data_IF_749294657397
#
_entry.id   IF_749294657397
#
_cell.length_a   1.000
_cell.length_b   1.000
_cell.length_c   1.000
_cell.angle_alpha   90.00
_cell.angle_beta   90.00
_cell.angle_gamma   90.00
#
_symmetry.space_group_name_H-M   'P 1'
#
loop_
_entity.id
_entity.type
_entity.pdbx_description
1 polymer ?
#
# COMPACT_ATOMS: atom_id res chain seq x y z
N UNK A 1 10.71 -2.35 -21.02
CA UNK A 1 10.71 -3.24 -19.57
C UNK A 1 10.97 -2.37 -18.65
N UNK A 2 9.83 -2.21 -17.37
CA UNK A 2 9.99 -1.62 -16.29
C UNK A 2 10.33 -2.82 -15.32
N UNK A 3 11.35 -2.67 -14.62
CA UNK A 3 11.58 -3.22 -13.42
C UNK A 3 11.37 -3.06 -12.06
N UNK A 4 10.67 -3.73 -10.90
CA UNK A 4 10.04 -2.93 -9.87
C UNK A 4 11.05 -3.47 -8.87
N UNK A 5 11.43 -2.93 -8.00
CA UNK A 5 12.48 -3.16 -6.69
C UNK A 5 11.70 -2.68 -5.33
N UNK A 6 10.97 -3.63 -4.41
CA UNK A 6 11.07 -3.39 -2.97
C UNK A 6 12.11 -2.49 -2.23
N UNK A 7 11.67 -1.29 -2.05
CA UNK A 7 13.11 -0.92 -0.84
C UNK A 7 13.17 -1.09 0.56
N UNK A 8 11.48 -0.66 0.49
CA UNK A 8 10.84 -1.01 2.20
C UNK A 8 9.80 -1.20 2.23
N UNK A 9 9.16 -1.90 3.02
CA UNK A 9 7.94 -2.24 3.46
C UNK A 9 7.34 -2.24 4.91
N UNK A 10 6.46 -1.90 5.57
CA UNK A 10 5.76 -2.15 6.71
C UNK A 10 4.35 -2.85 6.47
N UNK A 11 4.38 -3.70 7.56
CA UNK A 11 2.87 -4.57 7.08
C UNK A 11 2.16 -4.54 8.74
N UNK A 12 0.99 -4.72 8.34
CA UNK A 12 -0.17 -5.03 9.59
C UNK A 12 -1.01 -5.98 9.31
N UNK A 13 -1.15 -6.59 10.18
CA UNK A 13 -2.45 -7.66 9.64
C UNK A 13 -4.05 -7.04 10.12
N UNK A 14 -4.76 -7.72 9.54
CA UNK A 14 -6.12 -6.93 10.03
C UNK A 14 -7.38 -7.99 9.77
N UNK A 15 -8.74 -8.05 10.06
CA UNK A 15 -9.51 -8.96 10.19
C UNK A 15 -10.21 -9.61 11.04
N UNK A 16 -10.98 -10.52 11.17
CA UNK A 16 -11.79 -11.40 12.07
C UNK A 16 -10.94 -12.35 12.94
N UNK A 17 -9.55 -12.82 12.29
CA UNK A 17 -9.01 -13.70 12.59
C UNK A 17 -7.68 -13.72 11.86
N UNK A 18 -6.39 -13.67 13.29
CA UNK A 18 -5.13 -13.55 13.19
C UNK A 18 -4.81 -14.01 12.09
N UNK A 19 -4.04 -13.45 11.02
CA UNK A 19 -3.52 -13.91 10.24
C UNK A 19 -4.54 -14.04 8.93
N UNK A 20 -5.17 -13.51 8.82
CA UNK A 20 -6.26 -13.67 7.62
C UNK A 20 -5.89 -12.73 6.51
N UNK A 21 -5.76 -11.35 7.04
CA UNK A 21 -5.80 -10.27 5.90
C UNK A 21 -4.58 -9.46 6.33
N UNK A 22 -3.87 -9.18 5.50
CA UNK A 22 -2.85 -7.56 5.51
C UNK A 22 -2.85 -6.49 4.78
N UNK A 23 -2.98 -5.01 5.35
CA UNK A 23 -1.94 -4.45 4.77
C UNK A 23 -0.83 -3.70 4.77
N UNK A 24 -0.24 -3.12 3.68
CA UNK A 24 0.96 -3.38 3.36
C UNK A 24 1.35 -2.10 2.68
N UNK A 25 2.48 -1.10 3.68
CA UNK A 25 2.65 0.44 2.92
C UNK A 25 4.18 -0.03 2.72
N UNK A 26 4.45 0.55 1.26
CA UNK A 26 6.13 -0.02 0.74
C UNK A 26 6.11 1.35 -0.18
N UNK A 27 7.23 1.02 0.05
CA UNK A 27 8.60 2.39 -1.10
C UNK A 27 8.90 1.10 -1.69
N UNK A 28 8.75 2.03 -2.94
CA UNK A 28 8.99 1.33 -4.97
C UNK A 28 10.10 2.00 -5.35
N UNK A 29 11.22 1.38 -6.06
CA UNK A 29 11.70 1.90 -7.12
C UNK A 29 11.26 0.91 -8.52
N UNK A 30 10.66 1.98 -9.26
CA UNK A 30 10.69 1.76 -10.74
C UNK A 30 11.89 1.79 -11.42
N UNK A 31 12.63 1.07 -12.09
CA UNK A 31 13.51 1.09 -13.41
C UNK A 31 13.39 0.89 -14.48
N UNK A 32 13.52 2.30 -15.40
CA UNK A 32 13.47 2.16 -17.00
C UNK A 32 14.03 1.74 -17.32
N UNK A 33 14.12 0.62 -19.12
CA UNK A 33 15.00 0.57 -19.95
C UNK A 33 16.09 1.15 -20.12
N UNK A 34 15.98 2.55 -19.95
CA UNK A 34 17.05 4.30 -20.38
C UNK A 34 17.80 4.10 -19.28
N UNK A 35 17.53 3.32 -17.75
CA UNK A 35 18.77 3.21 -16.72
C UNK A 35 17.41 4.35 -15.80
N UNK A 36 16.51 4.90 -16.14
CA UNK A 36 15.94 5.72 -15.45
C UNK A 36 15.56 5.10 -14.10
N UNK A 37 15.53 6.18 -12.97
CA UNK A 37 14.84 5.67 -11.85
C UNK A 37 14.06 6.42 -11.03
N UNK A 38 12.48 5.55 -10.72
CA UNK A 38 11.82 6.49 -10.01
C UNK A 38 11.31 5.67 -8.84
N UNK A 39 10.89 6.82 -7.66
CA UNK A 39 10.58 6.34 -6.36
C UNK A 39 9.24 6.48 -6.29
N UNK A 40 8.47 5.73 -5.72
CA UNK A 40 6.74 6.05 -5.06
C UNK A 40 6.71 4.74 -4.05
N UNK A 41 5.48 5.20 -3.44
CA UNK A 41 4.78 4.73 -2.38
C UNK A 41 3.72 3.94 -3.21
N UNK A 42 3.23 2.75 -2.37
CA UNK A 42 2.40 1.88 -2.75
C UNK A 42 1.71 1.25 -1.40
N UNK A 43 0.27 1.48 -1.32
CA UNK A 43 -0.51 0.60 -0.35
C UNK A 43 -0.96 -0.58 -0.88
N UNK A 44 -0.84 -1.59 -0.21
CA UNK A 44 -1.36 -2.99 -1.15
C UNK A 44 -1.94 -3.66 0.17
N UNK A 45 -3.08 -4.27 -0.13
CA UNK A 45 -4.09 -5.33 0.50
C UNK A 45 -3.81 -7.03 -0.10
N UNK A 46 -3.73 -7.56 1.10
CA UNK A 46 -3.44 -9.20 0.96
C UNK A 46 -4.08 -10.22 1.56
N UNK A 47 -3.84 -11.47 1.50
CA UNK A 47 -4.40 -12.16 2.72
C UNK A 47 -2.75 -13.64 2.66
N UNK A 48 -3.41 -13.93 3.17
CA UNK A 48 -1.97 -15.38 3.74
C UNK A 48 -2.99 -16.53 2.67
N UNK A 49 -1.80 -17.62 2.31
CA UNK A 49 -2.32 -18.90 1.70
C UNK A 49 -1.70 -19.46 2.16
N UNK A 50 -1.22 -21.14 2.01
CA UNK A 50 -0.39 -21.78 2.53
C UNK A 50 0.41 -22.03 1.61
N UNK A 51 0.76 -21.50 0.56
CA UNK A 51 2.18 -21.09 -0.07
C UNK A 51 2.89 -20.05 0.18
N UNK A 52 2.10 -18.80 -0.25
CA UNK A 52 2.76 -17.33 -0.08
C UNK A 52 1.52 -16.33 0.12
N UNK A 53 1.93 -15.32 0.73
CA UNK A 53 1.10 -14.08 0.78
C UNK A 53 0.63 -13.43 -0.34
N UNK A 54 -0.97 -13.74 -0.63
CA UNK A 54 -1.41 -13.23 -2.13
C UNK A 54 -1.36 -11.50 -2.07
N UNK A 55 -1.54 -10.86 -3.11
CA UNK A 55 -1.63 -9.22 -2.86
C UNK A 55 -2.76 -9.52 -3.88
N UNK A 56 -3.70 -8.60 -3.70
CA UNK A 56 -5.18 -8.38 -3.68
C UNK A 56 -5.28 -6.89 -5.01
N UNK A 57 -5.45 -5.98 -3.77
CA UNK A 57 -5.36 -4.55 -4.39
C UNK A 57 -4.58 -3.55 -4.10
N UNK A 58 -3.86 -3.04 -4.94
CA UNK A 58 -2.25 -2.34 -4.96
C UNK A 58 -3.08 -0.74 -5.34
N UNK A 59 -2.87 0.32 -4.57
CA UNK A 59 -2.81 1.54 -4.80
C UNK A 59 -1.35 2.10 -4.76
N UNK A 60 -1.06 3.48 -5.87
CA UNK A 60 -0.24 4.05 -5.69
C UNK A 60 -0.41 5.23 -4.92
N UNK A 61 0.48 5.53 -4.61
CA UNK A 61 0.29 7.06 -2.89
C UNK A 61 0.91 8.08 -4.30
N UNK A 62 0.27 9.52 -4.01
CA UNK A 62 1.15 10.31 -4.66
C UNK A 62 2.34 10.61 -3.72
N UNK A 63 3.74 11.30 -4.24
CA UNK A 63 4.71 12.20 -3.17
C UNK A 63 4.98 12.70 -3.03
N UNK A 64 3.54 14.10 -3.54
CA UNK A 64 3.42 15.23 -2.85
C UNK A 64 2.75 15.35 -1.69
N UNK A 65 3.34 16.09 -0.95
CA UNK A 65 3.26 15.86 0.65
C UNK A 65 1.71 16.47 0.76
N UNK A 66 1.30 17.60 0.14
CA UNK A 66 -0.48 17.97 0.06
C UNK A 66 -1.33 17.15 -0.23
N UNK A 67 -1.25 16.29 -0.89
CA UNK A 67 -1.71 14.86 -1.18
C UNK A 67 -1.88 13.76 0.16
N UNK A 68 -0.75 13.62 0.52
CA UNK A 68 -0.31 12.86 1.34
C UNK A 68 -0.97 13.54 2.67
N UNK A 69 -0.61 14.57 3.16
CA UNK A 69 -1.81 15.37 4.40
C UNK A 69 -2.89 15.43 3.72
N UNK A 70 -3.70 15.70 3.11
CA UNK A 70 -5.30 15.34 2.75
C UNK A 70 -5.37 14.05 3.11
N UNK A 71 -4.91 13.07 3.02
CA UNK A 71 -5.72 11.72 3.12
C UNK A 71 -5.33 11.38 4.38
N UNK A 72 -4.45 11.65 5.07
CA UNK A 72 -4.38 11.75 6.35
C UNK A 72 -5.41 12.32 7.27
N UNK A 73 -5.65 13.78 6.89
CA UNK A 73 -6.44 14.72 7.69
C UNK A 73 -7.88 13.69 7.55
N UNK A 74 -8.57 13.22 5.91
CA UNK A 74 -9.47 13.17 6.11
C UNK A 74 -10.27 11.66 6.43
N UNK A 75 -9.12 10.56 5.59
CA UNK A 75 -9.49 9.14 6.04
C UNK A 75 -9.91 9.01 7.32
N UNK A 76 -9.77 8.93 8.61
CA UNK A 76 -9.72 9.22 9.49
C UNK A 76 -11.61 8.90 9.81
N UNK A 77 -12.41 10.13 9.31
CA UNK A 77 -13.53 11.14 9.73
C UNK A 77 -14.32 10.17 8.60
N UNK A 78 -13.65 9.92 7.32
CA UNK A 78 -14.40 9.64 6.77
C UNK A 78 -15.12 7.90 7.03
N UNK A 79 -13.69 7.32 7.70
CA UNK A 79 -14.12 6.13 8.25
C UNK A 79 -14.95 6.05 9.44
N UNK A 80 -14.73 6.84 10.31
CA UNK A 80 -15.63 7.18 11.03
C UNK A 80 -17.88 7.63 10.89
N UNK A 81 -17.72 7.90 9.79
CA UNK A 81 -19.03 8.14 8.68
C UNK A 81 -19.37 6.66 8.37
N UNK A 82 -18.74 6.06 7.57
CA UNK A 82 -18.91 4.73 7.03
C UNK A 82 -19.19 4.14 8.24
N UNK A 83 -18.61 3.98 9.32
CA UNK A 83 -19.46 3.01 10.69
C UNK A 83 -20.65 2.86 11.37
N UNK A 84 -21.02 4.40 10.81
CA UNK A 84 -22.50 4.56 11.61
C UNK A 84 -23.60 4.41 10.32
N UNK A 85 -23.15 4.62 8.67
CA UNK A 85 -24.43 3.75 8.36
C UNK A 85 -24.60 2.24 7.93
#
# INVERSE_FOLDING_TARGET
MVEFETLEKERRDYGNYPGEKFIEVSRNKAIQDDGSENTFLQISTGYYSDEEPQYNNRFTVPTDQKAVEHVVENLPEMFEKEQQD
#
